data_IF_604381916846
#
_entry.id   IF_604381916846
#
_cell.length_a   1.000
_cell.length_b   1.000
_cell.length_c   1.000
_cell.angle_alpha   90.00
_cell.angle_beta   90.00
_cell.angle_gamma   90.00
#
_symmetry.space_group_name_H-M   'P 1'
#
loop_
_entity.id
_entity.type
_entity.pdbx_description
1 polymer ?
#
# COMPACT_ATOMS: atom_id res chain seq x y z
N UNK A 1 -7.03 41.32 32.43
CA UNK A 1 -5.95 40.56 33.02
C UNK A 1 -5.99 39.31 32.86
N UNK A 2 -5.40 38.53 31.48
CA UNK A 2 -5.57 37.10 30.82
C UNK A 2 -5.70 35.98 32.06
N UNK A 3 -6.82 35.30 31.18
CA UNK A 3 -6.07 33.83 31.00
C UNK A 3 -6.91 33.11 30.06
N UNK A 4 -6.64 33.12 28.50
CA UNK A 4 -7.18 32.12 27.58
C UNK A 4 -7.49 30.81 28.02
N UNK A 5 -8.73 30.30 27.44
CA UNK A 5 -9.04 28.80 27.18
C UNK A 5 -7.67 28.22 26.05
N UNK A 6 -7.54 27.24 26.40
CA UNK A 6 -6.34 26.57 25.49
C UNK A 6 -7.01 25.41 25.30
N UNK A 7 -7.65 25.24 23.97
CA UNK A 7 -8.23 23.97 23.46
C UNK A 7 -6.64 23.20 22.90
N UNK A 8 -6.07 22.54 24.05
CA UNK A 8 -4.76 21.90 23.77
C UNK A 8 -5.09 20.95 22.78
N UNK A 9 -4.05 20.46 21.80
CA UNK A 9 -4.81 19.71 20.39
C UNK A 9 -4.58 18.30 21.30
N UNK A 10 -4.97 17.89 21.04
CA UNK A 10 -5.63 16.02 21.52
C UNK A 10 -4.35 15.89 20.42
N UNK A 11 -2.97 15.51 21.34
CA UNK A 11 -2.02 15.02 20.85
C UNK A 11 -2.61 13.78 20.85
N UNK A 12 -2.67 13.00 19.18
CA UNK A 12 -2.92 11.74 18.54
C UNK A 12 -2.16 10.94 19.25
N UNK A 13 -2.50 9.33 19.90
CA UNK A 13 -1.75 8.33 20.56
C UNK A 13 -0.22 8.29 19.17
N UNK A 14 0.78 7.54 20.08
CA UNK A 14 1.68 7.26 18.90
C UNK A 14 0.92 5.67 18.29
N UNK A 15 -0.10 6.25 17.15
CA UNK A 15 -0.66 5.21 16.24
C UNK A 15 0.95 4.10 15.81
N UNK A 16 0.79 3.56 16.51
CA UNK A 16 1.95 2.22 16.24
C UNK A 16 2.21 2.26 14.85
N UNK A 17 3.58 2.65 14.39
CA UNK A 17 4.07 2.59 13.00
C UNK A 17 3.58 1.53 12.64
N UNK A 18 2.62 1.67 11.48
CA UNK A 18 1.88 0.80 10.59
C UNK A 18 2.98 -0.02 9.42
N UNK A 19 2.76 -1.19 9.54
CA UNK A 19 3.85 -2.01 8.24
C UNK A 19 3.26 -2.97 7.72
N UNK A 20 3.45 -3.20 6.32
CA UNK A 20 2.85 -3.81 5.51
C UNK A 20 3.47 -5.09 5.40
N UNK A 21 3.75 -6.12 4.68
CA UNK A 21 4.34 -7.46 5.05
C UNK A 21 4.33 -7.69 2.89
N UNK A 22 5.20 -7.52 2.29
CA UNK A 22 5.52 -7.67 1.03
C UNK A 22 6.02 -9.05 1.00
N UNK A 23 5.60 -9.89 0.22
CA UNK A 23 6.01 -11.61 0.33
C UNK A 23 7.37 -12.38 0.26
N UNK A 24 7.33 -12.78 1.61
CA UNK A 24 9.03 -13.80 1.64
C UNK A 24 9.77 -12.58 2.47
N UNK A 25 9.22 -10.69 2.90
CA UNK A 25 10.00 -10.31 3.48
C UNK A 25 9.63 -9.95 4.48
N UNK A 26 10.31 -9.92 5.73
CA UNK A 26 10.20 -8.80 6.94
C UNK A 26 8.96 -7.82 6.92
N UNK A 27 8.47 -7.30 7.70
CA UNK A 27 7.37 -5.83 7.85
C UNK A 27 8.20 -5.12 7.15
N UNK A 28 7.66 -4.08 6.33
CA UNK A 28 8.52 -2.87 5.94
C UNK A 28 7.58 -1.94 6.14
N UNK A 29 8.07 -0.67 6.33
CA UNK A 29 7.46 0.46 6.49
C UNK A 29 7.64 1.19 5.01
N UNK A 30 6.94 1.61 4.74
CA UNK A 30 6.78 2.43 3.35
C UNK A 30 8.15 1.99 2.11
N UNK A 31 7.66 0.74 1.67
CA UNK A 31 8.39 0.04 0.83
C UNK A 31 8.41 0.75 -0.79
N UNK A 32 9.22 0.48 -1.27
CA UNK A 32 9.35 1.53 -2.70
C UNK A 32 8.93 0.41 -3.91
N UNK A 33 8.48 -0.96 -3.19
CA UNK A 33 8.12 -1.84 -4.25
C UNK A 33 6.97 -2.81 -3.28
N UNK A 34 6.08 -3.43 -3.45
CA UNK A 34 5.00 -4.36 -3.36
C UNK A 34 4.56 -5.42 -4.06
N UNK A 35 4.97 -6.88 -3.85
CA UNK A 35 4.51 -8.06 -4.60
C UNK A 35 2.81 -8.18 -4.26
N UNK A 36 2.00 -8.31 -4.96
CA UNK A 36 0.78 -8.20 -4.57
C UNK A 36 0.51 -9.89 -4.52
N UNK A 37 0.79 -10.82 -5.70
CA UNK A 37 0.48 -11.93 -6.06
C UNK A 37 1.66 -12.84 -5.68
N UNK A 38 2.09 -13.27 -4.02
CA UNK A 38 3.23 -13.94 -3.80
C UNK A 38 3.83 -15.24 -4.16
N UNK A 39 2.89 -16.04 -5.20
CA UNK A 39 2.60 -17.36 -5.37
C UNK A 39 3.56 -17.00 -6.76
N UNK A 40 3.39 -16.45 -7.99
CA UNK A 40 3.87 -16.70 -9.07
C UNK A 40 4.73 -14.85 -9.63
N UNK A 41 4.33 -14.16 -8.78
CA UNK A 41 4.52 -12.53 -8.78
C UNK A 41 4.44 -11.72 -9.97
N UNK A 42 3.30 -12.52 -10.44
CA UNK A 42 2.90 -11.88 -11.40
C UNK A 42 2.07 -10.58 -11.63
N UNK A 43 1.94 -10.26 -10.26
CA UNK A 43 1.47 -9.02 -9.86
C UNK A 43 2.14 -7.94 -9.22
N UNK A 44 2.85 -7.09 -9.00
CA UNK A 44 3.12 -6.19 -8.50
C UNK A 44 3.03 -4.97 -8.48
N UNK A 45 3.49 -3.94 -7.48
CA UNK A 45 3.74 -2.41 -7.76
C UNK A 45 4.80 -2.05 -7.38
N UNK A 46 5.99 -1.47 -8.56
CA UNK A 46 6.88 -1.19 -8.22
C UNK A 46 7.29 0.95 -7.80
N UNK A 47 8.28 1.15 -7.67
CA UNK A 47 8.57 2.38 -7.68
C UNK A 47 7.17 3.53 -6.70
N UNK A 48 7.11 2.95 -6.00
CA UNK A 48 5.82 3.52 -4.89
C UNK A 48 6.83 4.73 -4.29
N UNK A 49 5.63 6.24 -4.34
CA UNK A 49 6.27 7.03 -3.74
C UNK A 49 4.98 7.53 -2.84
N UNK A 50 4.95 7.37 -1.34
CA UNK A 50 4.15 7.25 -0.67
C UNK A 50 3.52 8.74 -0.18
N UNK A 51 2.30 9.25 -0.03
CA UNK A 51 2.15 10.60 0.26
C UNK A 51 1.38 10.25 1.70
N UNK A 52 1.05 9.38 2.26
CA UNK A 52 0.69 9.16 3.58
C UNK A 52 0.97 7.90 3.88
N UNK A 53 1.28 7.87 5.26
CA UNK A 53 0.93 6.44 6.04
C UNK A 53 0.73 6.73 7.74
N UNK A 54 -0.09 6.47 7.31
CA UNK A 54 -1.40 6.17 9.13
C UNK A 54 -1.73 5.08 9.83
N UNK A 55 -1.85 4.68 10.51
CA UNK A 55 -3.04 3.49 10.71
C UNK A 55 -4.18 3.49 10.50
N UNK A 56 -5.20 5.07 10.05
CA UNK A 56 -5.88 4.89 9.50
C UNK A 56 -5.73 4.50 8.42
N UNK A 57 -4.63 4.25 7.44
CA UNK A 57 -4.35 3.81 5.90
C UNK A 57 -3.06 4.70 5.42
N UNK A 58 -2.50 4.11 4.23
CA UNK A 58 -1.78 4.39 3.92
C UNK A 58 -1.70 4.99 2.12
N UNK A 59 -1.25 6.03 1.70
CA UNK A 59 -1.54 5.94 0.37
C UNK A 59 -0.43 6.59 -0.58
N UNK A 60 -0.27 5.94 -1.70
CA UNK A 60 0.84 6.45 -2.50
C UNK A 60 0.60 6.37 -4.09
N UNK A 61 2.07 6.83 -4.98
CA UNK A 61 1.76 6.51 -6.16
C UNK A 61 2.69 6.02 -6.90
N UNK A 62 2.57 4.55 -7.68
CA UNK A 62 3.67 4.04 -8.65
C UNK A 62 3.23 3.33 -9.87
N UNK A 63 4.13 2.14 -10.02
CA UNK A 63 3.50 1.64 -11.52
C UNK A 63 3.38 0.45 -11.16
N UNK A 64 2.13 -0.31 -11.58
CA UNK A 64 1.72 -1.73 -12.20
C UNK A 64 2.76 -2.54 -12.94
N UNK A 65 2.73 -3.39 -12.36
CA UNK A 65 3.35 -4.91 -12.82
C UNK A 65 2.71 -5.58 -13.25
N UNK A 66 1.93 -6.02 -14.14
CA UNK A 66 1.19 -7.20 -14.37
C UNK A 66 1.75 -8.05 -15.67
N UNK A 67 1.98 -9.08 -15.61
CA UNK A 67 2.08 -10.17 -16.48
C UNK A 67 1.11 -11.13 -16.70
N UNK A 68 0.63 -11.17 -18.23
CA UNK A 68 -0.14 -12.26 -18.16
C UNK A 68 0.66 -13.91 -18.31
N UNK A 69 -0.19 -14.78 -18.07
CA UNK A 69 0.17 -16.07 -17.94
C UNK A 69 -0.02 -17.38 -19.01
N UNK A 70 -0.85 -16.77 -20.13
CA UNK A 70 -1.75 -17.38 -20.97
C UNK A 70 -0.92 -17.23 -22.02
N UNK A 71 -0.35 -18.72 -22.87
CA UNK A 71 -0.53 -19.80 -21.85
C UNK A 71 0.06 -20.42 -21.07
N UNK A 72 1.60 -20.36 -21.27
CA UNK A 72 2.47 -19.78 -20.01
C UNK A 72 3.01 -18.36 -19.26
N UNK A 73 3.89 -18.53 -18.59
CA UNK A 73 4.55 -17.26 -17.64
C UNK A 73 5.58 -16.67 -17.87
N UNK A 74 5.89 -17.39 -18.97
CA UNK A 74 7.21 -17.28 -20.05
C UNK A 74 7.12 -16.25 -21.82
N UNK A 75 6.18 -16.74 -21.67
CA UNK A 75 5.41 -16.23 -23.09
C UNK A 75 4.74 -14.98 -23.06
N UNK A 76 4.01 -14.72 -21.94
CA UNK A 76 2.95 -13.86 -21.75
C UNK A 76 4.07 -12.42 -21.67
N UNK A 77 3.15 -11.35 -22.21
CA UNK A 77 4.00 -10.03 -22.30
C UNK A 77 3.68 -9.77 -20.81
N UNK A 78 4.30 -8.89 -20.27
CA UNK A 78 4.07 -7.52 -19.30
C UNK A 78 3.50 -6.47 -19.65
N UNK A 79 2.79 -5.38 -18.63
CA UNK A 79 2.20 -4.51 -19.11
C UNK A 79 2.27 -3.68 -17.46
N UNK A 80 2.76 -2.49 -18.17
CA UNK A 80 2.83 -1.71 -17.03
C UNK A 80 1.97 -0.20 -17.30
N UNK A 81 1.54 0.36 -15.94
CA UNK A 81 0.56 1.22 -15.68
C UNK A 81 0.67 2.36 -14.59
N UNK A 82 0.37 3.23 -14.54
CA UNK A 82 0.46 4.60 -13.76
C UNK A 82 -0.48 4.01 -12.49
N UNK A 83 -0.58 4.26 -11.32
CA UNK A 83 -1.61 3.70 -10.09
C UNK A 83 -1.13 4.57 -8.64
N UNK A 84 -2.62 4.19 -8.55
CA UNK A 84 -2.70 4.89 -6.83
C UNK A 84 -2.50 3.92 -6.13
N UNK A 85 -1.97 3.58 -5.36
CA UNK A 85 -2.07 2.37 -4.09
C UNK A 85 -2.77 2.70 -2.91
N UNK A 86 -3.55 2.11 -2.62
CA UNK A 86 -3.93 2.40 -0.96
C UNK A 86 -4.35 1.71 0.43
N UNK A 87 -3.54 1.29 0.86
CA UNK A 87 -3.39 0.40 2.37
C UNK A 87 -4.06 0.75 2.96
N UNK A 88 -4.93 -0.61 3.86
CA UNK A 88 -5.99 -0.38 4.99
C UNK A 88 -6.29 -1.56 5.76
N UNK A 89 -6.67 -1.19 7.39
CA UNK A 89 -6.80 -2.87 7.95
C UNK A 89 -5.67 -2.47 9.09
N UNK A 90 -4.44 -1.57 8.98
CA UNK A 90 -3.83 -1.70 10.50
C UNK A 90 -4.62 -1.59 11.45
N UNK A 91 -4.40 -2.26 12.36
CA UNK A 91 -4.73 -2.34 13.77
C UNK A 91 -3.91 -2.58 15.14
N UNK A 92 -4.05 -2.41 16.16
CA UNK A 92 -3.77 -3.14 17.05
C UNK A 92 -3.62 -4.42 17.25
N UNK A 93 -2.95 -5.11 17.84
CA UNK A 93 -1.22 -4.96 18.37
C UNK A 93 -0.57 -4.86 17.31
N UNK A 94 -0.80 -5.11 16.29
CA UNK A 94 0.50 -5.14 15.34
C UNK A 94 0.69 -4.30 14.15
N UNK A 95 -0.37 -3.31 14.30
CA UNK A 95 -0.23 -2.40 13.20
C UNK A 95 -0.44 -2.30 11.67
N UNK A 96 -0.58 -3.90 11.27
CA UNK A 96 -0.12 -4.39 9.77
C UNK A 96 -1.77 -4.11 9.28
N UNK A 97 -1.36 -3.45 7.97
CA UNK A 97 -2.45 -3.27 6.85
C UNK A 97 -2.17 -4.91 6.58
N UNK A 98 -3.72 -5.04 5.91
CA UNK A 98 -4.18 -6.26 5.81
C UNK A 98 -4.74 -6.32 4.02
N UNK A 99 -4.82 -5.42 3.65
CA UNK A 99 -5.58 -5.33 2.18
C UNK A 99 -4.76 -3.53 1.49
N UNK A 100 -4.88 -3.94 0.40
CA UNK A 100 -4.13 -2.96 -0.83
C UNK A 100 -5.50 -3.06 -1.70
N UNK A 101 -5.60 -1.73 -1.99
CA UNK A 101 -6.11 -1.25 -3.04
C UNK A 101 -5.51 -0.35 -4.33
N UNK A 102 -5.32 -1.23 -5.37
CA UNK A 102 -4.59 -0.59 -6.70
C UNK A 102 -5.30 -0.19 -7.80
N UNK A 103 -5.78 1.44 -8.10
CA UNK A 103 -6.30 2.12 -9.00
C UNK A 103 -5.70 2.25 -10.04
N UNK A 104 -6.06 1.75 -11.25
CA UNK A 104 -5.03 2.30 -12.67
C UNK A 104 -6.03 4.10 -12.81
N UNK A 105 -4.34 4.65 -12.75
CA UNK A 105 -4.91 6.10 -12.90
C UNK A 105 -4.70 6.68 -14.19
N UNK A 106 -5.26 5.58 -15.37
CA UNK A 106 -5.50 5.56 -16.79
C UNK A 106 -7.12 5.87 -17.21
N UNK A 107 -7.74 4.88 -16.45
CA UNK A 107 -8.90 4.13 -16.38
C UNK A 107 -9.68 4.29 -15.28
N UNK A 108 -9.19 4.80 -14.36
CA UNK A 108 -10.10 4.40 -12.80
C UNK A 108 -10.49 3.26 -12.51
N UNK A 109 -10.10 1.98 -12.81
CA UNK A 109 -10.36 0.50 -12.93
C UNK A 109 -9.48 0.65 -10.58
N UNK A 110 -10.15 -0.07 -10.29
CA UNK A 110 -9.64 -0.44 -8.78
C UNK A 110 -9.51 -2.47 -8.51
N UNK A 111 -8.38 -2.79 -8.36
CA UNK A 111 -8.85 -3.41 -7.58
C UNK A 111 -7.89 -4.14 -6.20
N UNK A 112 -9.01 -4.84 -5.37
CA UNK A 112 -8.27 -4.67 -3.93
C UNK A 112 -7.72 -6.10 -3.89
N UNK A 113 -6.62 -6.38 -2.49
CA UNK A 113 -6.35 -7.70 -3.13
C UNK A 113 -5.70 -7.84 -1.54
N UNK A 114 -5.89 -8.39 -0.64
CA UNK A 114 -4.90 -9.19 0.83
C UNK A 114 -2.93 -8.64 0.54
N UNK A 115 -2.30 -8.18 1.43
CA UNK A 115 -1.18 -8.33 2.00
C UNK A 115 -0.93 -8.64 3.41
#
# INVERSE_FOLDING_TARGET
>A
MFLAGWDLPIAAADDGTPVVVNCYQPPQVKPESIILMCGDGTWAVDKIVWTSWKVAGAEGTGIEYRRSCVPTCAQGSATYSPVTITLTGAASPDYRYTSATITNQNTGISKTVGV
#
